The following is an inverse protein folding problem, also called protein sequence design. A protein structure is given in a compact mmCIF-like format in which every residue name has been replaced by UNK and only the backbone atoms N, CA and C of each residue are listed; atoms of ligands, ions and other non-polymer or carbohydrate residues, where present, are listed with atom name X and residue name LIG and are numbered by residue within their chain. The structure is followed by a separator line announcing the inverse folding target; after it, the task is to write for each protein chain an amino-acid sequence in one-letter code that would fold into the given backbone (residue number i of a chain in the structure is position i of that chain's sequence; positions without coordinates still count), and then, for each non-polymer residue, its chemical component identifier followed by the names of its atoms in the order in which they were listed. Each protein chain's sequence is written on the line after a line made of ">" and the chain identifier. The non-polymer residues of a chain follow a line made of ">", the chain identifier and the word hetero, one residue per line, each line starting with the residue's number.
data_IF_732186052298
#
_entry.id   IF_732186052298
#
_cell.length_a   1.000
_cell.length_b   1.000
_cell.length_c   1.000
_cell.angle_alpha   90.00
_cell.angle_beta   90.00
_cell.angle_gamma   90.00
#
_symmetry.space_group_name_H-M   'P 1'
#
loop_
_entity.id
_entity.type
_entity.pdbx_description
1 polymer ?
#
# COMPACT_ATOMS: atom_id res chain seq x y z
N UNK A 1 -17.73 76.52 -39.74
CA UNK A 1 -16.99 75.73 -38.33
C UNK A 1 -17.92 74.43 -38.10
N UNK A 2 -17.18 73.27 -37.73
CA UNK A 2 -17.83 72.31 -37.17
C UNK A 2 -18.65 72.50 -35.89
N UNK A 3 -19.52 71.60 -35.75
CA UNK A 3 -20.05 70.47 -34.60
C UNK A 3 -20.83 69.12 -35.32
N UNK A 4 -20.32 68.22 -34.29
CA UNK A 4 -20.48 66.64 -34.30
C UNK A 4 -21.53 66.12 -34.30
N UNK A 5 -21.73 65.22 -35.27
CA UNK A 5 -22.93 63.71 -34.60
C UNK A 5 -22.72 63.40 -33.99
N UNK A 6 -23.19 63.02 -32.66
CA UNK A 6 -23.02 61.86 -31.91
C UNK A 6 -24.23 61.11 -31.99
N UNK A 7 -23.75 59.58 -32.41
CA UNK A 7 -23.89 58.34 -31.99
C UNK A 7 -24.46 57.67 -30.98
N UNK A 8 -25.45 57.56 -30.26
CA UNK A 8 -25.65 56.93 -29.34
C UNK A 8 -25.95 55.52 -29.89
N UNK A 9 -24.95 54.18 -29.24
CA UNK A 9 -25.12 52.61 -29.58
C UNK A 9 -25.31 52.43 -27.91
N UNK A 10 -26.63 51.98 -28.33
CA UNK A 10 -27.29 51.28 -26.80
C UNK A 10 -26.67 49.60 -27.13
N UNK A 11 -25.97 49.46 -26.00
CA UNK A 11 -25.40 48.20 -25.76
C UNK A 11 -26.37 47.14 -25.13
N UNK A 12 -26.95 46.38 -25.81
CA UNK A 12 -27.93 45.10 -24.89
C UNK A 12 -26.85 44.27 -24.18
N UNK A 13 -26.45 44.31 -22.96
CA UNK A 13 -25.74 43.11 -22.46
C UNK A 13 -26.28 41.91 -21.96
N UNK A 14 -26.77 41.13 -22.82
CA UNK A 14 -27.25 39.21 -22.43
C UNK A 14 -26.71 39.21 -21.54
N UNK A 15 -26.95 38.79 -20.36
CA UNK A 15 -26.37 38.04 -19.31
C UNK A 15 -26.97 36.58 -19.17
N UNK A 16 -26.09 35.56 -19.56
CA UNK A 16 -26.56 34.00 -19.68
C UNK A 16 -26.01 33.71 -18.53
N UNK A 17 -27.03 33.44 -17.35
CA UNK A 17 -26.85 32.57 -15.83
C UNK A 17 -26.29 31.59 -16.54
N UNK A 18 -25.03 30.90 -16.86
CA UNK A 18 -24.87 29.53 -16.98
C UNK A 18 -24.86 29.33 -15.48
N UNK A 19 -25.88 28.48 -15.27
CA UNK A 19 -25.80 27.48 -13.51
C UNK A 19 -25.30 26.64 -13.94
N UNK A 20 -23.87 26.42 -12.97
CA UNK A 20 -22.93 25.12 -12.79
C UNK A 20 -23.92 24.66 -11.68
N UNK A 21 -24.59 23.49 -12.14
CA UNK A 21 -25.19 22.27 -11.45
C UNK A 21 -23.94 21.43 -10.92
N UNK A 22 -23.12 21.70 -9.75
CA UNK A 22 -22.15 20.63 -9.31
C UNK A 22 -23.06 19.25 -9.20
N UNK A 23 -22.94 18.57 -9.75
CA UNK A 23 -22.88 17.22 -9.14
C UNK A 23 -22.08 16.75 -8.55
N UNK A 24 -22.57 16.61 -7.38
CA UNK A 24 -22.01 16.08 -5.64
C UNK A 24 -22.35 14.56 -6.06
N UNK A 25 -21.18 14.17 -6.88
CA UNK A 25 -20.52 12.53 -7.13
C UNK A 25 -21.02 11.77 -5.14
N UNK A 26 -21.78 11.47 -4.75
CA UNK A 26 -21.92 10.57 -3.76
C UNK A 26 -21.16 9.20 -3.59
N UNK A 27 -19.56 9.62 -2.84
CA UNK A 27 -18.76 8.56 -3.25
C UNK A 27 -18.82 7.53 -2.41
N UNK A 28 -19.35 6.59 -3.34
CA UNK A 28 -19.72 5.07 -3.24
C UNK A 28 -18.73 4.75 -1.75
N UNK A 29 -19.21 4.16 -1.24
CA UNK A 29 -18.71 3.32 0.04
C UNK A 29 -17.59 2.44 -0.56
N UNK A 30 -16.75 2.48 0.45
CA UNK A 30 -15.66 2.04 -0.47
C UNK A 30 -16.10 0.03 0.02
N UNK A 31 -15.65 -0.40 -1.12
CA UNK A 31 -15.81 -1.90 -0.91
C UNK A 31 -15.40 -3.03 0.50
N UNK A 32 -16.11 -3.69 0.85
CA UNK A 32 -15.50 -4.29 1.68
C UNK A 32 -14.15 -5.56 1.93
N UNK A 33 -13.97 -5.11 3.00
CA UNK A 33 -11.58 -5.82 3.00
C UNK A 33 -12.29 -7.35 2.97
N UNK A 34 -12.08 -7.92 1.68
CA UNK A 34 -12.09 -9.67 1.95
C UNK A 34 -10.50 -9.90 1.61
N UNK A 35 -9.31 -10.14 3.11
CA UNK A 35 -8.15 -10.25 2.58
C UNK A 35 -8.24 -12.43 3.08
N UNK A 36 -6.96 -11.98 2.11
CA UNK A 36 -6.84 -13.39 2.27
C UNK A 36 -4.81 -13.41 2.61
N UNK A 37 -4.35 -14.61 3.36
CA UNK A 37 -2.72 -15.17 3.61
C UNK A 37 -2.29 -15.81 1.99
N UNK A 38 -1.45 -15.33 1.59
CA UNK A 38 -0.97 -16.69 0.86
C UNK A 38 0.53 -16.84 0.90
N UNK A 39 0.29 -18.11 1.20
CA UNK A 39 2.03 -18.65 2.41
C UNK A 39 2.31 -19.25 1.22
N UNK A 40 3.84 -18.46 0.85
CA UNK A 40 5.12 -18.01 -0.47
C UNK A 40 4.80 -20.11 -0.33
N UNK A 41 5.25 -20.43 0.60
CA UNK A 41 5.82 -22.13 0.04
C UNK A 41 4.96 -22.83 -0.31
N UNK A 42 3.89 -22.51 -0.42
CA UNK A 42 3.25 -23.37 -1.29
C UNK A 42 2.79 -22.85 -2.79
N UNK A 43 4.09 -22.51 -3.41
CA UNK A 43 3.88 -21.82 -4.62
C UNK A 43 3.77 -22.87 -5.59
N UNK A 44 4.78 -23.71 -5.41
CA UNK A 44 4.82 -25.69 -6.35
C UNK A 44 3.14 -25.57 -6.47
N UNK A 45 2.74 -25.77 -5.88
CA UNK A 45 1.20 -26.58 -5.58
C UNK A 45 0.21 -25.94 -5.97
N UNK A 46 0.13 -25.15 -5.09
CA UNK A 46 -0.84 -23.60 -5.40
C UNK A 46 -0.38 -22.34 -5.81
N UNK A 47 0.44 -22.17 -7.15
CA UNK A 47 0.57 -20.80 -7.51
C UNK A 47 0.03 -19.83 -7.65
N UNK A 48 0.16 -18.52 -7.33
CA UNK A 48 -0.85 -17.33 -7.14
C UNK A 48 -1.23 -17.43 -8.22
N UNK A 49 -1.07 -17.50 -9.66
CA UNK A 49 -2.31 -17.35 -11.01
C UNK A 49 -3.17 -18.39 -10.48
N UNK A 50 -3.16 -19.78 -9.60
CA UNK A 50 -4.33 -20.24 -9.55
C UNK A 50 -5.47 -19.10 -8.59
N UNK A 51 -5.01 -18.12 -7.45
CA UNK A 51 -6.38 -17.91 -6.82
C UNK A 51 -7.28 -17.04 -6.92
N UNK A 52 -8.64 -17.23 -7.62
CA UNK A 52 -9.86 -16.50 -7.89
C UNK A 52 -9.77 -15.60 -7.16
N UNK A 53 -9.48 -13.98 -7.95
CA UNK A 53 -9.48 -13.06 -7.61
C UNK A 53 -11.00 -12.63 -7.15
N UNK A 54 -11.91 -12.92 -7.96
CA UNK A 54 -13.65 -12.53 -7.48
C UNK A 54 -13.86 -12.81 -5.93
N UNK A 55 -13.41 -13.57 -4.85
CA UNK A 55 -13.84 -13.78 -3.65
C UNK A 55 -12.84 -12.61 -2.64
N UNK A 56 -11.67 -12.10 -3.65
CA UNK A 56 -10.83 -11.40 -2.48
C UNK A 56 -10.98 -9.60 -2.92
N UNK A 57 -10.09 -8.85 -2.15
CA UNK A 57 -9.95 -7.34 -2.21
C UNK A 57 -8.55 -7.80 -1.97
N UNK A 58 -7.69 -8.13 -1.01
CA UNK A 58 -6.73 -7.78 -0.49
C UNK A 58 -6.05 -9.38 -0.73
N UNK A 59 -4.83 -9.66 -1.07
CA UNK A 59 -3.79 -11.27 -0.71
C UNK A 59 -2.25 -10.69 -0.33
N UNK A 60 -2.32 -11.10 1.09
CA UNK A 60 -0.75 -10.58 1.80
C UNK A 60 0.29 -11.67 1.37
N UNK A 61 1.22 -11.80 0.75
CA UNK A 61 2.29 -12.71 0.54
C UNK A 61 3.13 -13.12 1.33
N UNK A 62 3.11 -14.24 2.43
CA UNK A 62 3.34 -14.51 3.43
C UNK A 62 4.64 -15.51 3.20
N UNK A 63 6.26 -15.26 3.77
CA UNK A 63 6.80 -13.82 4.59
C UNK A 63 7.72 -13.05 4.31
N UNK A 64 8.00 -11.70 4.77
CA UNK A 64 9.55 -11.53 4.45
C UNK A 64 9.93 -11.03 5.77
N UNK A 65 10.61 -11.33 6.30
CA UNK A 65 11.80 -10.88 7.45
C UNK A 65 12.79 -10.27 7.06
N UNK A 66 13.17 -9.14 8.04
CA UNK A 66 14.25 -8.34 8.18
C UNK A 66 15.44 -9.26 8.36
N UNK A 67 17.07 -9.06 8.16
CA UNK A 67 17.82 -9.37 8.07
C UNK A 67 18.07 -9.42 9.88
N UNK A 68 18.46 -9.94 10.74
CA UNK A 68 19.30 -10.10 12.26
C UNK A 68 20.02 -9.40 12.29
N UNK A 69 21.27 -8.31 11.32
CA UNK A 69 21.70 -8.04 11.70
C UNK A 69 21.55 -6.48 11.79
N UNK A 70 21.56 -6.36 9.84
CA UNK A 70 21.18 -4.78 9.73
C UNK A 70 19.77 -4.39 9.65
N UNK A 71 18.80 -5.65 9.92
CA UNK A 71 17.31 -5.05 10.19
C UNK A 71 16.74 -4.48 8.94
N UNK A 72 17.15 -4.48 7.84
CA UNK A 72 16.56 -4.60 6.60
C UNK A 72 16.27 -5.80 5.49
N UNK A 73 15.32 -5.34 4.96
CA UNK A 73 15.37 -6.72 3.41
C UNK A 73 16.42 -6.91 3.05
N UNK A 74 16.92 -7.88 2.56
CA UNK A 74 18.09 -8.58 1.94
C UNK A 74 17.23 -9.64 0.83
N UNK A 75 16.84 -9.29 -0.45
CA UNK A 75 16.02 -9.68 -1.32
C UNK A 75 16.88 -10.24 -2.71
N UNK A 76 17.23 -11.63 -2.03
CA UNK A 76 17.66 -12.12 -3.49
C UNK A 76 17.37 -12.22 -4.83
N UNK A 77 17.96 -12.88 -5.99
CA UNK A 77 17.69 -12.43 -7.00
C UNK A 77 16.52 -13.31 -7.25
N UNK A 78 16.35 -14.53 -6.79
CA UNK A 78 15.42 -15.81 -6.69
C UNK A 78 14.35 -15.57 -6.31
N UNK A 79 14.51 -14.80 -4.77
CA UNK A 79 13.27 -14.19 -4.07
C UNK A 79 12.56 -12.60 -4.62
N UNK A 80 13.36 -12.05 -5.19
CA UNK A 80 12.92 -10.91 -6.09
C UNK A 80 12.16 -11.70 -7.46
N UNK A 81 12.42 -12.40 -8.08
CA UNK A 81 11.67 -13.27 -9.14
C UNK A 81 10.27 -13.74 -8.40
N UNK A 82 10.43 -14.54 -7.20
CA UNK A 82 9.03 -14.71 -6.47
C UNK A 82 8.15 -13.83 -6.23
N UNK A 83 8.32 -13.08 -5.49
CA UNK A 83 7.55 -11.87 -5.33
C UNK A 83 6.67 -11.18 -6.62
N UNK A 84 7.54 -10.85 -7.66
CA UNK A 84 7.68 -10.46 -9.11
C UNK A 84 6.29 -11.41 -9.55
N UNK A 85 6.66 -12.73 -9.73
CA UNK A 85 5.85 -13.73 -10.14
C UNK A 85 4.20 -13.53 -9.45
N UNK A 86 4.21 -12.98 -7.91
CA UNK A 86 3.36 -13.06 -7.20
C UNK A 86 2.28 -12.00 -7.72
N UNK A 87 2.77 -10.82 -7.82
CA UNK A 87 2.39 -9.36 -8.16
C UNK A 87 2.42 -9.57 -9.73
N UNK A 88 2.90 -9.93 -10.41
CA UNK A 88 2.62 -9.81 -11.42
C UNK A 88 1.25 -10.62 -12.17
N UNK A 89 1.35 -11.82 -11.78
CA UNK A 89 0.18 -12.82 -11.64
C UNK A 89 -1.18 -12.89 -11.08
N UNK A 90 -1.67 -11.60 -10.27
CA UNK A 90 -2.32 -11.20 -9.61
C UNK A 90 -2.97 -10.16 -10.69
N UNK A 91 -1.93 -9.13 -10.31
CA UNK A 91 -2.22 -7.75 -11.17
C UNK A 91 -2.74 -7.60 -12.63
N UNK A 92 -2.69 -8.51 -13.51
CA UNK A 92 -3.56 -8.96 -14.44
C UNK A 92 -5.12 -9.84 -14.37
N UNK A 93 -5.30 -10.20 -12.85
CA UNK A 93 -6.98 -10.57 -12.70
C UNK A 93 -7.64 -9.41 -12.78
N UNK A 94 -9.03 -10.27 -13.12
CA UNK A 94 -10.18 -9.49 -13.07
C UNK A 94 -11.16 -9.82 -12.05
N UNK A 95 -11.88 -9.48 -10.74
CA UNK A 95 -11.70 -8.23 -10.41
C UNK A 95 -10.07 -8.14 -9.93
N UNK A 96 -9.30 -7.20 -10.13
CA UNK A 96 -7.97 -6.98 -9.71
C UNK A 96 -8.02 -6.63 -8.26
N UNK A 97 -6.99 -7.73 -7.02
CA UNK A 97 -7.24 -7.32 -5.55
C UNK A 97 -5.42 -6.46 -5.12
N UNK A 98 -5.74 -5.64 -4.64
CA UNK A 98 -4.78 -5.04 -4.13
C UNK A 98 -3.69 -6.44 -3.22
N UNK A 99 -2.33 -6.45 -3.54
CA UNK A 99 -1.50 -6.95 -2.87
C UNK A 99 -0.42 -6.81 -1.87
N UNK A 100 -0.43 -6.91 -0.75
CA UNK A 100 0.47 -6.95 0.58
C UNK A 100 1.56 -7.81 0.79
N UNK A 101 2.92 -7.13 1.37
CA UNK A 101 3.68 -7.82 1.68
C UNK A 101 3.48 -8.24 3.55
N UNK A 102 3.36 -8.93 4.04
CA UNK A 102 3.40 -9.62 5.40
C UNK A 102 4.58 -9.92 5.54
N UNK A 103 5.21 -9.02 6.89
CA UNK A 103 6.63 -9.07 7.02
C UNK A 103 6.42 -9.70 8.82
N UNK A 104 7.12 -10.63 9.12
CA UNK A 104 7.34 -11.51 9.98
C UNK A 104 6.27 -12.88 9.98
N UNK A 105 5.46 -12.69 10.56
CA UNK A 105 4.79 -14.73 11.03
C UNK A 105 5.67 -15.38 12.27
N UNK A 106 4.89 -15.93 13.03
CA UNK A 106 4.79 -16.79 14.05
C UNK A 106 6.48 -16.96 14.47
N UNK A 107 7.16 -17.94 12.82
CA UNK A 107 8.62 -18.32 13.24
C UNK A 107 9.72 -17.47 12.89
N UNK A 108 9.42 -15.98 13.13
CA UNK A 108 10.59 -15.22 12.62
C UNK A 108 11.03 -15.36 13.87
N UNK A 109 10.54 -15.41 15.35
CA UNK A 109 11.11 -15.36 16.68
C UNK A 109 10.82 -13.89 17.25
N UNK A 110 10.39 -13.81 18.62
CA UNK A 110 9.92 -12.22 19.29
C UNK A 110 11.49 -11.44 19.32
N UNK A 111 12.55 -12.41 19.17
CA UNK A 111 13.43 -11.34 19.86
C UNK A 111 13.79 -10.40 18.25
N UNK A 112 13.98 -11.39 16.99
CA UNK A 112 14.32 -10.12 15.93
C UNK A 112 13.73 -8.93 16.23
N UNK A 113 12.25 -8.89 16.38
CA UNK A 113 11.46 -7.74 15.78
C UNK A 113 11.00 -7.34 17.37
N UNK A 114 11.47 -7.39 18.60
CA UNK A 114 11.97 -6.84 19.66
C UNK A 114 13.45 -6.19 19.34
N UNK A 115 14.41 -6.56 19.11
CA UNK A 115 15.49 -5.52 18.66
C UNK A 115 15.81 -4.68 17.20
N UNK A 116 14.77 -5.01 16.63
CA UNK A 116 13.98 -4.37 15.19
C UNK A 116 13.67 -2.74 15.69
N UNK A 117 12.97 -3.27 16.66
CA UNK A 117 11.58 -2.12 17.42
C UNK A 117 12.39 -0.92 18.39
N UNK A 118 13.57 -1.75 18.73
CA UNK A 118 14.16 -1.15 19.94
C UNK A 118 15.19 0.65 19.83
N UNK A 119 15.15 0.58 18.92
CA UNK A 119 16.21 1.59 18.36
C UNK A 119 15.63 2.65 16.92
N UNK A 120 15.67 3.87 17.36
CA UNK A 120 15.39 4.63 15.83
C UNK A 120 15.91 4.08 14.57
N UNK A 121 17.43 3.77 14.54
CA UNK A 121 17.95 3.46 13.58
C UNK A 121 17.32 2.03 12.74
N UNK A 122 16.96 1.07 13.82
CA UNK A 122 16.91 0.11 13.21
C UNK A 122 15.51 -0.22 12.71
N UNK A 123 14.62 0.73 13.37
CA UNK A 123 13.53 1.06 13.02
C UNK A 123 13.36 1.79 11.48
N UNK A 124 14.09 2.98 10.98
CA UNK A 124 13.83 3.50 10.05
C UNK A 124 14.44 2.77 9.14
N UNK A 125 15.78 1.60 9.25
CA UNK A 125 15.89 0.24 8.71
C UNK A 125 15.14 -0.15 8.12
N UNK A 126 14.34 -1.10 8.54
CA UNK A 126 13.03 -1.65 8.34
C UNK A 126 12.23 -1.26 7.47
N UNK A 127 12.04 0.22 8.03
CA UNK A 127 10.77 1.42 7.07
C UNK A 127 10.78 1.23 5.86
N UNK A 128 12.55 2.13 6.01
CA UNK A 128 13.37 2.04 4.16
C UNK A 128 12.65 1.15 3.54
N UNK A 129 13.45 0.02 3.46
CA UNK A 129 13.76 -1.06 2.96
C UNK A 129 12.36 -1.57 2.69
N UNK A 130 11.53 -1.92 3.29
CA UNK A 130 10.15 -2.49 3.22
C UNK A 130 9.56 -2.16 2.31
N UNK A 131 9.53 -0.20 2.81
CA UNK A 131 8.91 0.83 1.48
C UNK A 131 9.43 0.59 0.18
N UNK A 132 10.83 0.61 0.03
CA UNK A 132 11.80 0.26 -1.22
C UNK A 132 11.26 -0.93 -1.98
N UNK A 133 11.23 -2.14 -1.10
CA UNK A 133 10.51 -3.73 -1.87
C UNK A 133 9.41 -3.49 -2.13
N UNK A 134 8.88 -3.09 -1.63
CA UNK A 134 7.15 -2.97 -2.02
C UNK A 134 6.71 -2.33 -3.43
N UNK A 135 7.58 -0.75 -2.87
CA UNK A 135 7.34 0.11 -4.38
C UNK A 135 8.04 -0.88 -5.32
N UNK A 136 9.34 -1.47 -5.31
CA UNK A 136 10.30 -1.74 -6.34
C UNK A 136 9.52 -2.99 -7.27
N UNK A 137 8.86 -3.90 -6.26
CA UNK A 137 8.13 -5.30 -6.83
C UNK A 137 6.74 -5.02 -7.25
N UNK A 138 6.38 -3.97 -7.18
CA UNK A 138 4.81 -3.30 -7.04
C UNK A 138 3.71 -4.16 -6.03
N UNK A 139 3.90 -3.99 -4.93
CA UNK A 139 2.76 -3.95 -4.08
C UNK A 139 2.48 -2.73 -3.85
N UNK A 140 0.88 -3.12 -3.57
CA UNK A 140 0.16 -2.38 -2.82
C UNK A 140 0.10 -1.56 -1.73
N UNK A 141 0.84 -2.28 -0.57
CA UNK A 141 1.29 -2.43 0.69
C UNK A 141 1.93 -2.99 1.57
N UNK A 142 2.07 -2.41 2.78
CA UNK A 142 2.68 -3.22 3.70
C UNK A 142 1.48 -4.01 5.17
N UNK A 143 1.86 -5.21 5.56
CA UNK A 143 0.89 -6.10 7.03
C UNK A 143 2.17 -6.11 7.36
N UNK A 144 2.04 -6.39 8.61
CA UNK A 144 3.21 -6.47 9.91
C UNK A 144 2.24 -7.21 10.86
N UNK A 145 3.15 -8.36 11.21
CA UNK A 145 3.22 -9.88 11.40
C UNK A 145 3.53 -10.51 12.92
N UNK A 146 3.80 -8.80 13.76
CA UNK A 146 4.48 -9.62 15.19
C UNK A 146 4.00 -9.99 16.11
N UNK A 147 4.16 -11.12 16.39
CA UNK A 147 3.63 -12.07 17.28
C UNK A 147 4.56 -12.49 18.77
N UNK A 148 4.86 -11.84 19.80
CA UNK A 148 4.02 -10.38 20.13
C UNK A 148 4.69 -9.49 20.71
N UNK A 149 4.58 -8.33 21.08
CA UNK A 149 5.40 -7.43 21.99
C UNK A 149 5.18 -8.11 23.51
N UNK A 150 6.39 -9.24 24.10
CA UNK A 150 6.29 -9.57 25.11
C UNK A 150 6.32 -8.67 26.61
N UNK A 151 6.49 -7.35 26.40
CA UNK A 151 6.34 -6.54 27.74
C UNK A 151 6.19 -5.08 27.25
N UNK A 152 5.94 -4.28 28.51
CA UNK A 152 5.31 -2.33 27.77
C UNK A 152 6.62 -2.13 27.26
N UNK A 153 7.99 -2.07 27.41
CA UNK A 153 9.19 -1.75 26.88
C UNK A 153 8.91 -1.92 25.40
N UNK A 154 8.51 -3.30 24.80
CA UNK A 154 8.47 -3.64 23.24
C UNK A 154 7.09 -3.25 22.82
N UNK A 155 5.95 -3.17 23.97
CA UNK A 155 4.48 -2.35 23.15
C UNK A 155 5.02 -0.77 22.79
N UNK A 156 5.40 -0.39 23.62
CA UNK A 156 6.15 1.10 23.56
C UNK A 156 7.02 1.33 22.28
N UNK A 157 8.01 0.16 22.05
CA UNK A 157 8.65 0.43 20.83
C UNK A 157 8.05 0.12 19.50
N UNK A 158 7.11 -1.05 19.36
CA UNK A 158 6.11 -1.13 18.33
C UNK A 158 5.11 -0.16 18.08
N UNK A 159 4.91 0.73 19.56
CA UNK A 159 4.19 2.27 18.96
C UNK A 159 4.95 3.36 17.86
N UNK A 160 6.09 3.27 18.71
CA UNK A 160 7.01 4.18 17.68
C UNK A 160 7.25 3.71 16.52
N UNK A 161 7.48 2.40 16.11
CA UNK A 161 7.32 2.15 14.69
C UNK A 161 6.31 1.88 13.82
N UNK A 162 5.21 2.31 14.50
CA UNK A 162 3.78 2.85 13.90
C UNK A 162 4.09 3.94 13.18
N UNK A 163 4.38 4.97 14.47
CA UNK A 163 3.76 6.10 14.26
C UNK A 163 5.02 6.74 13.33
N UNK A 164 5.97 6.18 12.91
CA UNK A 164 7.43 6.28 11.77
C UNK A 164 7.17 6.10 10.53
N UNK A 165 6.01 4.81 10.41
CA UNK A 165 5.93 4.16 8.98
C UNK A 165 4.79 5.00 7.61
#
# INVERSE_FOLDING_TARGET
>A
MSTLTRSSSTFLVLAIFMSFVSAERSAASPLPVKGAYYPSWFNHTFPASAIDTSLFTHIFYTFLSPSNEIYRFEVSASTAALLSNFTSSLSRKTPRVKTLISIGGGEAGPSLYAQMASSAATREALIDSSIWVARRIGFDGLDLDWEFPENPAQTDDFSKLLAES
#
